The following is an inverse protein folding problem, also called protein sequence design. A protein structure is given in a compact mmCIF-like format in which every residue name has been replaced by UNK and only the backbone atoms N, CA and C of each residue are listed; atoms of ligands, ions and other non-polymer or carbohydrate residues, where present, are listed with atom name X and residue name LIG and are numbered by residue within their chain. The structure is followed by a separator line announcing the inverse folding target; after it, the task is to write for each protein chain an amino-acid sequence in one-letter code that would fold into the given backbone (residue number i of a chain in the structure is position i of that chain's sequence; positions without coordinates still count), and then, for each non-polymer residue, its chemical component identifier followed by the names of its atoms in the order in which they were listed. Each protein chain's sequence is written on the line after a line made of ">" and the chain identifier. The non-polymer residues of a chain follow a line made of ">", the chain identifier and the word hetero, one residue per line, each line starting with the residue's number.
data_IF_432957797553
#
_entry.id   IF_432957797553
#
_cell.length_a   1.000
_cell.length_b   1.000
_cell.length_c   1.000
_cell.angle_alpha   90.00
_cell.angle_beta   90.00
_cell.angle_gamma   90.00
#
_symmetry.space_group_name_H-M   'P 1'
#
loop_
_entity.id
_entity.type
_entity.pdbx_description
1 polymer ?
#
# COMPACT_ATOMS: atom_id res chain seq x y z
N UNK A 1 -5.29 -33.71 27.70
CA UNK A 1 -4.54 -32.35 28.50
C UNK A 1 -5.47 -31.84 27.85
N UNK A 2 -6.22 -30.64 28.62
CA UNK A 2 -6.70 -29.70 27.39
C UNK A 2 -6.06 -27.91 27.03
N UNK A 3 -6.38 -27.79 25.68
CA UNK A 3 -5.87 -26.70 25.26
C UNK A 3 -7.00 -25.60 25.56
N UNK A 4 -7.26 -24.96 26.13
CA UNK A 4 -8.19 -24.20 26.39
C UNK A 4 -8.00 -23.15 24.90
N UNK A 5 -9.05 -22.93 24.45
CA UNK A 5 -9.45 -22.01 22.96
C UNK A 5 -9.61 -21.09 23.39
N UNK A 6 -8.71 -20.15 22.93
CA UNK A 6 -8.40 -18.90 23.24
C UNK A 6 -9.90 -17.79 22.30
N UNK A 7 -11.41 -18.03 22.70
CA UNK A 7 -12.00 -17.32 22.05
C UNK A 7 -12.22 -16.50 23.09
N UNK A 8 -12.46 -15.05 22.60
CA UNK A 8 -12.24 -14.13 23.36
C UNK A 8 -13.79 -13.73 23.50
N UNK A 9 -14.17 -13.50 24.67
CA UNK A 9 -15.56 -13.02 24.88
C UNK A 9 -15.80 -11.83 24.64
N UNK A 10 -17.11 -11.29 25.37
CA UNK A 10 -17.65 -9.88 25.05
C UNK A 10 -17.59 -9.61 26.96
N UNK A 11 -17.06 -8.51 26.68
CA UNK A 11 -16.80 -7.71 27.79
C UNK A 11 -18.04 -7.44 28.92
N UNK A 12 -18.75 -7.00 28.83
CA UNK A 12 -20.05 -7.00 29.40
C UNK A 12 -20.66 -8.12 29.77
N UNK A 13 -21.06 -9.33 28.65
CA UNK A 13 -21.72 -10.40 28.95
C UNK A 13 -21.00 -11.41 29.43
N UNK A 14 -19.74 -11.74 29.05
CA UNK A 14 -18.68 -12.75 29.15
C UNK A 14 -19.75 -14.33 28.38
N UNK A 15 -20.61 -13.96 27.54
CA UNK A 15 -21.09 -15.03 26.94
C UNK A 15 -20.83 -15.35 25.37
N UNK A 16 -20.72 -14.72 25.21
CA UNK A 16 -20.78 -14.52 23.35
C UNK A 16 -19.09 -14.49 22.65
N UNK A 17 -18.89 -15.34 21.65
CA UNK A 17 -17.33 -15.68 21.07
C UNK A 17 -17.66 -14.51 20.07
N UNK A 18 -18.42 -13.92 19.46
CA UNK A 18 -18.15 -13.37 17.20
C UNK A 18 -18.45 -11.99 18.33
N UNK A 19 -17.14 -11.52 18.72
CA UNK A 19 -16.92 -10.28 19.18
C UNK A 19 -16.00 -9.08 18.22
N UNK A 20 -16.81 -7.83 18.72
CA UNK A 20 -15.94 -6.73 17.74
C UNK A 20 -15.01 -5.86 19.02
N UNK A 21 -13.81 -5.43 18.88
CA UNK A 21 -13.01 -4.87 19.64
C UNK A 21 -13.18 -3.38 19.21
N UNK A 22 -13.50 -2.67 20.25
CA UNK A 22 -13.43 -1.27 20.55
C UNK A 22 -11.94 -1.00 20.21
N UNK A 23 -11.07 0.15 19.36
CA UNK A 23 -10.10 0.92 19.32
C UNK A 23 -10.09 1.42 19.78
N UNK A 24 -10.87 2.12 20.72
CA UNK A 24 -10.44 3.49 21.52
C UNK A 24 -10.00 2.88 23.23
N UNK A 25 -10.53 1.73 23.33
CA UNK A 25 -10.36 1.28 24.90
C UNK A 25 -9.77 -0.48 24.67
N UNK A 26 -9.48 -0.73 23.28
CA UNK A 26 -8.88 -2.35 23.07
C UNK A 26 -10.17 -3.31 24.11
N UNK A 27 -11.18 -3.26 24.74
CA UNK A 27 -12.66 -4.00 25.08
C UNK A 27 -12.83 -4.71 23.78
N UNK A 28 -13.80 -5.80 23.88
CA UNK A 28 -14.48 -6.67 23.18
C UNK A 28 -15.66 -6.64 23.49
N UNK A 29 -16.35 -6.36 21.97
CA UNK A 29 -18.21 -6.25 22.46
C UNK A 29 -18.91 -7.18 21.23
N UNK A 30 -19.82 -8.16 21.81
CA UNK A 30 -20.92 -8.26 20.65
C UNK A 30 -21.94 -7.83 20.36
N UNK A 31 -22.66 -7.86 18.90
CA UNK A 31 -23.52 -6.90 18.83
C UNK A 31 -24.69 -6.07 19.43
N UNK A 32 -24.73 -7.23 20.34
CA UNK A 32 -25.93 -5.95 21.50
C UNK A 32 -25.55 -4.92 22.14
N UNK A 33 -24.31 -5.33 23.00
CA UNK A 33 -23.51 -4.53 23.65
C UNK A 33 -22.30 -3.51 23.03
N UNK A 34 -22.61 -3.18 21.62
CA UNK A 34 -21.73 -2.01 20.89
C UNK A 34 -22.30 -0.89 21.38
N UNK A 35 -24.06 -0.92 21.22
CA UNK A 35 -24.50 0.42 21.37
C UNK A 35 -24.49 1.08 22.81
N UNK A 36 -24.68 0.30 23.85
CA UNK A 36 -24.52 0.58 24.93
C UNK A 36 -23.28 1.05 25.50
N UNK A 37 -21.92 0.18 24.30
CA UNK A 37 -20.82 0.94 24.97
C UNK A 37 -20.50 2.11 24.36
N UNK A 38 -21.09 2.44 23.22
CA UNK A 38 -21.14 3.84 22.45
C UNK A 38 -22.18 5.20 22.81
N UNK A 39 -22.99 4.47 23.97
CA UNK A 39 -23.46 5.32 24.80
C UNK A 39 -22.67 6.29 25.67
N UNK A 40 -21.90 5.08 26.34
CA UNK A 40 -21.29 5.69 27.44
C UNK A 40 -20.16 6.60 26.88
N UNK A 41 -19.47 5.91 26.40
CA UNK A 41 -18.54 6.83 25.12
C UNK A 41 -19.12 8.20 24.75
N UNK A 42 -19.94 8.57 24.27
CA UNK A 42 -20.85 9.79 24.02
C UNK A 42 -21.43 10.88 25.18
N UNK A 43 -21.37 10.27 26.85
CA UNK A 43 -21.90 10.98 27.91
C UNK A 43 -20.07 11.01 28.13
N UNK A 44 -19.28 10.50 28.28
CA UNK A 44 -18.20 10.48 28.80
C UNK A 44 -17.37 11.88 27.73
N UNK A 45 -17.90 11.81 26.57
CA UNK A 45 -17.46 12.71 25.64
C UNK A 45 -17.86 14.17 25.91
N UNK A 46 -19.24 14.18 26.46
CA UNK A 46 -20.04 15.16 27.12
C UNK A 46 -19.62 15.70 28.11
N UNK A 47 -19.32 15.22 29.43
CA UNK A 47 -18.66 15.84 30.33
C UNK A 47 -17.14 16.10 30.00
N UNK A 48 -16.52 15.64 29.23
CA UNK A 48 -15.08 16.28 28.78
C UNK A 48 -15.28 17.83 28.13
N UNK A 49 -16.33 17.89 27.15
CA UNK A 49 -16.39 18.74 26.62
C UNK A 49 -17.15 19.96 27.53
N UNK A 50 -17.96 19.67 28.77
CA UNK A 50 -18.68 20.40 29.25
C UNK A 50 -17.17 21.33 30.64
N UNK A 51 -16.44 20.18 30.87
CA UNK A 51 -15.19 20.23 32.07
C UNK A 51 -14.64 21.74 30.58
N UNK A 52 -14.45 21.25 29.33
CA UNK A 52 -13.46 22.03 28.85
C UNK A 52 -13.75 23.96 28.66
N UNK A 53 -15.25 23.40 28.18
CA UNK A 53 -15.67 25.18 28.47
C UNK A 53 -15.93 25.40 29.51
N UNK A 54 -16.37 25.27 30.62
CA UNK A 54 -15.99 26.09 32.13
C UNK A 54 -14.56 26.08 32.03
N UNK A 55 -13.41 25.56 31.98
CA UNK A 55 -12.36 26.07 32.03
C UNK A 55 -11.52 27.18 31.02
N UNK A 56 -12.38 27.08 30.03
CA UNK A 56 -11.94 28.48 29.17
C UNK A 56 -12.49 29.62 29.50
N UNK A 57 -13.74 29.51 29.99
CA UNK A 57 -14.73 30.39 30.48
C UNK A 57 -13.64 31.23 31.77
N UNK A 58 -13.22 30.07 32.84
CA UNK A 58 -12.65 31.10 33.89
C UNK A 58 -11.13 31.82 33.29
N UNK A 59 -10.41 30.81 32.41
CA UNK A 59 -9.12 31.55 31.69
C UNK A 59 -9.39 33.12 31.20
N UNK A 60 -10.46 33.26 29.99
CA UNK A 60 -11.48 34.27 30.15
C UNK A 60 -11.66 35.52 30.90
N UNK A 61 -12.26 34.96 32.02
CA UNK A 61 -12.55 36.08 32.70
C UNK A 61 -11.48 36.08 33.40
N UNK A 62 -10.21 35.19 34.06
CA UNK A 62 -9.10 35.90 34.69
C UNK A 62 -7.60 36.59 33.93
N UNK A 63 -7.59 36.64 32.83
CA UNK A 63 -7.27 37.72 31.80
C UNK A 63 -7.79 39.09 31.53
N UNK A 64 -9.27 39.29 32.18
CA UNK A 64 -9.26 40.62 32.34
C UNK A 64 -8.83 41.25 33.75
N UNK A 65 -8.16 40.45 34.64
CA UNK A 65 -7.59 41.08 35.83
C UNK A 65 -6.35 40.87 36.17
N UNK A 66 -5.33 40.01 35.51
CA UNK A 66 -4.46 39.12 36.00
C UNK A 66 -3.20 40.01 35.74
N UNK A 67 -2.20 39.90 35.98
CA UNK A 67 -0.60 40.26 35.97
C UNK A 67 0.32 39.41 35.58
N UNK A 68 -0.53 38.22 35.11
CA UNK A 68 -0.15 36.65 34.51
C UNK A 68 -0.72 36.72 33.39
N UNK A 69 -0.84 37.84 32.60
CA UNK A 69 -1.13 37.87 31.37
C UNK A 69 -0.24 36.86 30.28
N UNK A 70 1.01 36.86 30.48
CA UNK A 70 1.81 35.79 29.63
C UNK A 70 1.83 34.40 29.60
N UNK A 71 1.31 34.07 31.13
CA UNK A 71 1.25 32.89 31.20
C UNK A 71 0.14 32.01 30.92
N UNK A 72 -0.86 32.91 30.57
CA UNK A 72 -2.22 32.59 30.31
C UNK A 72 -2.02 32.56 28.83
N UNK A 73 -1.43 33.28 28.20
CA UNK A 73 -1.17 32.98 26.27
C UNK A 73 -0.04 31.61 26.06
N UNK A 74 0.62 31.61 27.61
CA UNK A 74 1.25 30.33 27.20
C UNK A 74 0.22 29.12 27.02
N UNK A 75 -0.88 29.10 28.37
CA UNK A 75 -1.46 27.82 28.64
C UNK A 75 -2.20 27.78 27.15
N UNK A 76 -2.85 28.89 26.75
CA UNK A 76 -3.89 29.50 25.13
C UNK A 76 -3.24 28.54 24.17
N UNK A 77 -1.67 29.08 24.02
CA UNK A 77 -0.85 28.17 22.89
C UNK A 77 -0.65 26.60 23.07
N UNK A 78 -0.42 26.28 24.09
CA UNK A 78 -0.41 24.82 24.73
C UNK A 78 -1.36 24.19 24.45
N UNK A 79 -2.77 24.73 24.61
CA UNK A 79 -4.15 24.22 23.95
C UNK A 79 -4.05 23.63 22.88
N UNK A 80 -3.54 25.05 21.70
CA UNK A 80 -3.91 25.20 20.40
C UNK A 80 -2.96 23.98 19.65
N UNK A 81 -2.18 24.32 20.50
CA UNK A 81 -0.90 22.65 20.04
C UNK A 81 -1.53 21.39 19.96
N UNK A 82 -1.80 21.13 21.39
CA UNK A 82 -2.78 20.16 21.83
C UNK A 82 -4.00 19.45 20.83
N UNK A 83 -4.81 20.49 20.63
CA UNK A 83 -5.76 20.33 19.96
C UNK A 83 -5.72 20.01 18.81
N UNK A 84 -4.42 20.68 17.52
CA UNK A 84 -3.53 20.48 16.35
C UNK A 84 -3.13 18.93 16.53
N UNK A 85 -2.61 18.71 17.46
CA UNK A 85 -2.00 16.76 16.86
C UNK A 85 -3.05 15.85 17.78
N UNK A 86 -4.19 16.59 18.43
CA UNK A 86 -4.91 15.46 18.26
C UNK A 86 -6.10 15.66 17.06
N UNK A 87 -6.33 16.36 16.18
CA UNK A 87 -6.88 16.75 15.02
C UNK A 87 -6.20 15.81 14.62
N UNK A 88 -5.11 15.98 13.75
CA UNK A 88 -3.91 15.49 13.11
C UNK A 88 -4.07 13.51 13.25
N UNK A 89 -4.00 13.48 14.71
CA UNK A 89 -4.07 12.15 15.03
C UNK A 89 -5.25 11.36 14.60
N UNK A 90 -6.85 12.20 14.78
CA UNK A 90 -7.77 11.41 14.78
C UNK A 90 -8.66 11.84 12.94
N UNK A 91 -7.66 12.62 12.54
CA UNK A 91 -7.13 12.23 10.84
C UNK A 91 -6.81 11.29 10.12
N UNK A 92 -5.48 10.53 11.03
CA UNK A 92 -5.05 9.61 11.03
C UNK A 92 -5.73 8.01 10.97
N UNK A 93 -6.57 8.45 12.32
CA UNK A 93 -7.45 7.28 12.79
C UNK A 93 -8.61 7.05 12.19
N UNK A 94 -9.55 8.15 11.53
CA UNK A 94 -10.40 8.56 10.82
C UNK A 94 -10.59 8.20 9.52
N UNK A 95 -9.52 8.48 8.81
CA UNK A 95 -9.29 8.48 7.43
C UNK A 95 -9.07 6.81 6.70
N UNK A 96 -8.95 6.04 7.76
CA UNK A 96 -8.93 4.86 7.41
C UNK A 96 -10.09 3.56 7.57
N UNK A 97 -11.11 4.04 6.29
CA UNK A 97 -11.18 2.81 5.18
C UNK A 97 -10.16 3.12 3.99
N UNK A 98 -9.00 2.58 4.52
CA UNK A 98 -7.94 2.64 3.48
C UNK A 98 -7.78 3.01 2.21
N UNK A 99 -7.59 3.68 1.43
CA UNK A 99 -6.88 3.68 0.08
C UNK A 99 -6.06 4.93 0.40
N UNK A 100 -4.65 4.46 0.37
CA UNK A 100 -3.29 5.64 0.35
C UNK A 100 -2.87 5.14 -0.95
N UNK A 101 -2.66 6.59 -1.90
CA UNK A 101 -1.90 6.39 -2.83
C UNK A 101 -0.54 5.64 -2.30
N UNK A 102 0.26 4.73 -2.58
CA UNK A 102 1.17 4.40 -2.58
C UNK A 102 2.33 4.82 -3.62
N UNK A 103 2.00 5.07 -4.51
CA UNK A 103 2.84 5.70 -5.63
C UNK A 103 1.76 6.21 -6.44
N UNK A 104 2.07 7.69 -6.74
CA UNK A 104 1.41 8.50 -8.18
C UNK A 104 1.61 10.09 -7.62
N UNK A 105 1.78 10.89 -8.40
CA UNK A 105 1.74 12.10 -8.43
C UNK A 105 0.78 12.60 -9.54
N UNK A 106 -0.42 11.94 -9.06
CA UNK A 106 -1.96 12.52 -9.30
C UNK A 106 -2.47 12.79 -10.54
N UNK A 107 -1.87 12.57 -11.66
CA UNK A 107 -1.72 12.95 -12.80
C UNK A 107 -1.63 11.69 -14.11
N UNK A 108 -2.00 11.48 -15.04
CA UNK A 108 -1.50 10.42 -15.68
C UNK A 108 -0.90 11.18 -16.65
N UNK A 109 0.53 10.46 -17.39
CA UNK A 109 2.12 11.21 -17.97
C UNK A 109 2.90 10.17 -18.06
N UNK A 110 4.01 11.09 -18.37
CA UNK A 110 5.44 10.33 -18.53
C UNK A 110 6.80 10.70 -17.41
N UNK A 111 5.89 11.28 -16.56
CA UNK A 111 7.51 11.82 -15.80
C UNK A 111 7.22 10.66 -14.80
N UNK A 112 8.49 10.80 -14.08
CA UNK A 112 8.93 9.70 -13.17
C UNK A 112 8.03 9.70 -11.79
N UNK A 113 6.98 10.83 -11.57
CA UNK A 113 6.04 10.66 -10.69
C UNK A 113 4.48 10.38 -11.49
N UNK A 114 4.82 10.06 -12.68
CA UNK A 114 3.54 10.20 -13.43
C UNK A 114 3.18 8.18 -14.16
N UNK A 115 2.17 7.86 -14.29
CA UNK A 115 1.76 6.88 -14.91
C UNK A 115 1.13 6.84 -16.03
N UNK A 116 1.09 5.84 -17.07
CA UNK A 116 -0.20 5.48 -17.90
C UNK A 116 -0.18 4.53 -18.12
N UNK A 117 -1.21 4.10 -17.21
CA UNK A 117 -2.12 2.81 -17.59
C UNK A 117 -1.44 1.67 -16.87
N UNK A 118 -1.08 1.72 -15.64
CA UNK A 118 0.00 0.55 -14.99
C UNK A 118 -0.78 -0.25 -14.71
N UNK A 119 -0.35 -1.98 -14.96
CA UNK A 119 -0.99 -3.13 -15.07
C UNK A 119 -0.16 -3.98 -14.35
N UNK A 120 0.92 -3.89 -13.73
CA UNK A 120 1.49 -5.05 -12.93
C UNK A 120 2.39 -4.49 -11.40
N UNK A 121 2.46 -5.06 -10.61
CA UNK A 121 2.31 -4.68 -9.50
C UNK A 121 3.81 -5.84 -8.39
N UNK A 122 4.47 -5.89 -7.93
CA UNK A 122 5.67 -6.36 -7.17
C UNK A 122 5.87 -5.35 -6.09
N UNK A 123 5.59 -6.36 -4.81
CA UNK A 123 6.62 -5.52 -3.52
C UNK A 123 7.48 -6.19 -3.14
N UNK A 124 8.82 -5.70 -2.47
CA UNK A 124 10.02 -6.49 -2.11
C UNK A 124 9.51 -6.56 -0.50
N UNK A 125 10.52 -7.75 0.16
CA UNK A 125 10.66 -6.73 1.57
C UNK A 125 11.22 -5.69 2.08
N UNK A 126 11.71 -5.26 1.30
CA UNK A 126 11.87 -3.38 2.14
C UNK A 126 10.79 -2.58 1.88
N UNK A 127 9.73 -3.09 0.84
CA UNK A 127 8.63 -1.86 0.74
C UNK A 127 8.94 -1.58 -0.43
N UNK A 128 9.56 -1.63 -1.29
CA UNK A 128 9.92 -1.05 -2.95
C UNK A 128 8.43 -1.81 -3.66
N UNK A 129 8.58 -0.65 -4.46
CA UNK A 129 7.02 -0.71 -4.70
C UNK A 129 7.59 -1.07 -6.86
N UNK A 130 7.32 -2.28 -7.48
CA UNK A 130 7.72 -2.41 -8.55
C UNK A 130 6.14 -2.05 -9.60
N UNK A 131 6.20 -1.62 -10.51
CA UNK A 131 4.82 -0.43 -11.25
C UNK A 131 5.67 -0.85 -12.31
N UNK A 132 4.67 -1.97 -13.26
CA UNK A 132 4.74 -1.97 -14.77
C UNK A 132 3.86 -1.05 -15.40
N UNK A 133 4.17 0.48 -15.85
CA UNK A 133 3.66 1.27 -16.73
C UNK A 133 3.72 1.23 -18.17
N UNK A 134 2.37 0.34 -18.14
CA UNK A 134 2.28 -0.31 -19.25
C UNK A 134 2.47 0.88 -20.93
N UNK A 135 1.47 1.73 -20.68
CA UNK A 135 1.65 2.55 -22.09
C UNK A 135 3.24 3.26 -22.21
N UNK A 136 3.52 3.70 -21.18
CA UNK A 136 5.21 4.15 -20.79
C UNK A 136 6.27 3.52 -21.52
N UNK A 137 6.04 2.18 -21.31
CA UNK A 137 6.62 0.75 -22.04
C UNK A 137 8.21 0.64 -20.64
N UNK A 138 7.77 0.80 -19.51
CA UNK A 138 8.18 0.73 -18.73
C UNK A 138 8.37 0.32 -17.66
N UNK A 139 9.05 -0.04 -16.55
CA UNK A 139 9.01 -0.34 -15.55
C UNK A 139 9.42 0.54 -13.87
N UNK A 140 8.33 0.86 -13.25
CA UNK A 140 9.29 1.74 -12.41
C UNK A 140 9.20 1.14 -10.94
N UNK A 141 11.12 1.56 -10.59
CA UNK A 141 10.88 1.16 -8.75
C UNK A 141 10.61 2.33 -8.12
N UNK A 142 9.85 2.22 -6.92
CA UNK A 142 9.04 3.23 -6.25
C UNK A 142 9.48 3.15 -5.03
N UNK A 143 10.57 3.74 -4.28
CA UNK A 143 10.82 3.60 -2.98
C UNK A 143 10.31 3.71 -1.57
N UNK A 144 10.23 3.31 -0.62
CA UNK A 144 9.66 3.63 0.51
C UNK A 144 9.76 4.80 0.62
N UNK A 145 8.59 5.81 0.70
CA UNK A 145 8.59 7.95 1.15
C UNK A 145 9.36 8.50 -0.02
N UNK A 146 9.33 7.70 -1.80
CA UNK A 146 9.83 8.40 -2.72
C UNK A 146 8.83 9.47 -3.20
N UNK A 147 9.64 10.68 -3.80
CA UNK A 147 8.76 11.33 -4.26
C UNK A 147 8.42 11.35 -5.92
N UNK A 148 9.16 10.51 -6.27
CA UNK A 148 9.27 10.52 -7.91
C UNK A 148 10.02 8.58 -8.06
N UNK A 149 9.58 7.80 -8.83
CA UNK A 149 10.51 6.95 -8.85
C UNK A 149 11.72 6.45 -10.10
N UNK A 150 12.37 4.86 -10.13
CA UNK A 150 13.39 5.63 -11.13
C UNK A 150 13.13 4.33 -11.82
N UNK A 151 13.35 4.50 -12.92
CA UNK A 151 13.05 3.37 -14.42
C UNK A 151 14.23 2.45 -14.04
N UNK A 152 13.46 0.98 -13.92
CA UNK A 152 14.50 -0.02 -13.32
C UNK A 152 14.49 -1.30 -15.05
N UNK A 153 13.57 -0.70 -15.62
CA UNK A 153 13.16 -1.43 -17.47
C UNK A 153 13.08 -1.16 -18.08
N UNK A 154 13.32 -0.71 -19.21
CA UNK A 154 12.82 -0.19 -20.54
C UNK A 154 12.59 1.03 -20.49
N UNK A 155 11.74 1.83 -21.02
CA UNK A 155 11.63 3.70 -20.50
C UNK A 155 12.56 3.86 -21.93
N UNK A 156 12.97 3.04 -22.86
CA UNK A 156 13.78 3.19 -24.35
C UNK A 156 12.86 3.56 -25.49
N UNK A 157 11.50 3.83 -25.13
CA UNK A 157 10.27 3.63 -26.04
C UNK A 157 10.21 2.52 -26.78
N UNK A 158 8.51 2.22 -27.13
CA UNK A 158 8.23 0.85 -28.15
C UNK A 158 8.88 0.83 -28.56
N UNK A 159 9.81 -0.56 -28.87
CA UNK A 159 10.16 -1.57 -29.70
C UNK A 159 10.44 -2.40 -28.65
N UNK A 160 11.25 -3.69 -29.65
CA UNK A 160 11.86 -5.13 -29.29
C UNK A 160 13.00 -5.21 -29.02
N UNK A 161 14.38 -3.84 -29.09
CA UNK A 161 15.58 -4.12 -28.31
C UNK A 161 15.99 -4.25 -27.37
N UNK A 162 16.90 -5.21 -26.77
CA UNK A 162 17.52 -5.42 -24.85
C UNK A 162 16.76 -4.36 -23.99
N UNK A 163 16.60 -2.96 -24.15
CA UNK A 163 16.59 -1.86 -23.72
C UNK A 163 14.94 -1.15 -23.76
N UNK A 164 14.22 -2.06 -24.51
CA UNK A 164 12.96 -1.74 -24.61
C UNK A 164 11.76 -2.97 -24.68
N UNK A 165 10.96 -2.31 -24.33
CA UNK A 165 9.46 -3.01 -23.90
C UNK A 165 8.39 -2.39 -25.42
N UNK A 166 7.33 -3.16 -25.22
CA UNK A 166 5.86 -3.22 -26.12
C UNK A 166 5.06 -3.50 -24.94
N UNK A 167 4.20 -2.98 -24.15
CA UNK A 167 2.96 -2.86 -23.29
C UNK A 167 3.29 -4.09 -22.44
N UNK A 168 4.46 -3.67 -21.47
CA UNK A 168 4.40 -5.13 -20.76
C UNK A 168 3.27 -4.84 -19.85
N UNK A 169 3.37 -6.27 -19.05
CA UNK A 169 1.91 -6.74 -18.27
C UNK A 169 2.46 -6.39 -16.93
N UNK A 170 3.27 -7.37 -16.82
CA UNK A 170 3.95 -8.12 -14.98
C UNK A 170 5.41 -7.88 -14.77
N UNK A 171 5.45 -7.81 -13.74
CA UNK A 171 6.91 -7.58 -13.24
C UNK A 171 6.96 -8.43 -12.03
N UNK A 172 8.12 -9.40 -11.89
CA UNK A 172 8.32 -10.27 -10.53
C UNK A 172 9.71 -9.91 -10.23
N UNK A 173 10.47 -9.86 -8.94
CA UNK A 173 11.81 -9.78 -8.46
C UNK A 173 12.29 -10.85 -7.94
N UNK A 174 13.53 -11.62 -8.06
CA UNK A 174 13.70 -12.28 -7.14
C UNK A 174 14.61 -12.39 -6.34
N UNK A 175 14.76 -13.15 -5.17
CA UNK A 175 15.75 -12.90 -4.34
C UNK A 175 16.74 -12.54 -4.18
N UNK A 176 17.66 -12.35 -5.57
CA UNK A 176 18.69 -12.06 -6.27
C UNK A 176 18.78 -10.58 -6.53
N UNK A 177 17.71 -9.59 -6.41
CA UNK A 177 17.13 -8.46 -7.22
C UNK A 177 16.68 -8.28 -8.57
N UNK A 178 17.08 -9.49 -9.69
CA UNK A 178 16.72 -9.65 -10.94
C UNK A 178 15.56 -9.53 -11.39
N UNK A 179 15.42 -8.41 -11.97
CA UNK A 179 13.72 -8.13 -12.58
C UNK A 179 13.46 -8.89 -13.51
N UNK A 180 12.07 -9.37 -13.42
CA UNK A 180 11.80 -10.59 -14.82
C UNK A 180 10.26 -9.32 -15.14
N UNK A 181 10.30 -9.30 -16.78
CA UNK A 181 9.14 -8.34 -17.11
C UNK A 181 8.24 -9.40 -18.12
N UNK A 182 7.01 -9.48 -18.23
CA UNK A 182 6.27 -10.23 -19.11
C UNK A 182 6.09 -9.06 -20.47
N UNK A 183 7.02 -8.95 -21.69
CA UNK A 183 6.87 -8.28 -22.56
C UNK A 183 6.23 -8.24 -23.70
N UNK A 184 4.74 -8.00 -23.40
CA UNK A 184 3.32 -9.06 -23.70
C UNK A 184 3.46 -8.47 -25.68
N UNK A 185 3.25 -7.59 -25.65
CA UNK A 185 3.26 -6.69 -27.28
C UNK A 185 4.75 -7.22 -28.42
N UNK A 186 6.06 -8.25 -27.53
CA UNK A 186 7.04 -8.91 -28.11
C UNK A 186 6.80 -10.03 -27.85
N UNK A 187 6.21 -10.66 -27.31
CA UNK A 187 5.22 -12.17 -26.88
C UNK A 187 7.07 -12.75 -26.10
N UNK A 188 7.61 -11.89 -25.41
CA UNK A 188 8.57 -12.75 -24.25
C UNK A 188 9.00 -12.62 -22.91
N UNK A 189 9.36 -13.07 -22.14
CA UNK A 189 9.90 -12.48 -21.06
C UNK A 189 10.98 -12.07 -21.32
N UNK A 190 11.54 -11.23 -20.39
CA UNK A 190 12.83 -10.59 -20.21
C UNK A 190 13.21 -10.17 -18.78
N UNK A 191 14.42 -10.75 -18.42
CA UNK A 191 15.06 -10.39 -17.52
C UNK A 191 16.03 -9.03 -17.34
N UNK A 192 16.33 -8.35 -16.19
CA UNK A 192 17.31 -7.30 -15.87
C UNK A 192 17.72 -7.64 -14.70
N UNK A 193 19.07 -7.64 -14.89
CA UNK A 193 20.25 -7.74 -13.22
C UNK A 193 20.27 -6.61 -13.07
N UNK A 194 20.47 -5.81 -11.30
CA UNK A 194 20.93 -4.85 -11.36
C UNK A 194 22.15 -4.23 -11.76
N UNK A 195 21.88 -2.99 -12.33
CA UNK A 195 22.72 -2.15 -12.84
C UNK A 195 22.98 -2.00 -14.59
N UNK A 196 22.10 -3.15 -15.02
CA UNK A 196 22.43 -3.48 -16.15
C UNK A 196 21.42 -2.37 -17.14
N UNK A 197 21.62 -2.03 -18.39
CA UNK A 197 20.68 -1.34 -19.35
C UNK A 197 20.13 -2.05 -20.48
N UNK A 198 20.30 -2.83 -20.50
CA UNK A 198 19.98 -4.31 -21.01
C UNK A 198 19.56 -5.17 -20.73
N UNK A 199 18.14 -5.91 -20.79
CA UNK A 199 17.62 -6.52 -20.43
C UNK A 199 18.29 -8.20 -21.05
N UNK A 200 17.88 -9.47 -20.52
CA UNK A 200 18.15 -10.78 -21.69
C UNK A 200 16.83 -11.40 -21.62
N UNK A 201 16.64 -11.97 -23.18
CA UNK A 201 15.62 -13.29 -23.10
C UNK A 201 15.72 -14.04 -22.27
N UNK A 202 14.68 -14.66 -21.45
CA UNK A 202 14.53 -15.62 -20.66
C UNK A 202 13.61 -16.94 -21.16
N UNK A 203 12.39 -16.20 -21.81
CA UNK A 203 11.50 -17.20 -22.37
C UNK A 203 11.05 -16.66 -23.16
N UNK A 204 10.56 -17.34 -24.73
CA UNK A 204 10.27 -16.51 -25.71
C UNK A 204 11.16 -15.66 -26.70
N UNK A 205 10.60 -14.80 -27.38
CA UNK A 205 11.31 -14.07 -28.20
C UNK A 205 11.53 -14.60 -29.89
N UNK A 206 11.20 -15.60 -30.37
CA UNK A 206 11.45 -16.55 -31.27
C UNK A 206 10.33 -17.09 -32.41
N UNK A 207 9.63 -15.54 -32.34
CA UNK A 207 8.37 -16.15 -33.14
C UNK A 207 6.94 -16.63 -32.15
N UNK A 208 5.95 -15.78 -32.16
CA UNK A 208 4.83 -16.45 -31.59
C UNK A 208 4.43 -17.67 -32.27
N UNK A 209 3.92 -18.47 -31.27
CA UNK A 209 3.50 -20.21 -31.92
C UNK A 209 3.12 -20.99 -30.98
N UNK A 210 3.09 -22.25 -31.11
CA UNK A 210 2.56 -23.37 -30.27
C UNK A 210 3.55 -24.41 -29.56
N UNK A 211 5.40 -24.34 -30.09
CA UNK A 211 6.17 -24.76 -29.05
C UNK A 211 6.34 -24.46 -27.72
N UNK A 212 6.88 -25.42 -26.47
CA UNK A 212 7.84 -25.03 -25.56
C UNK A 212 7.99 -24.11 -25.21
N UNK A 213 8.52 -23.15 -26.13
CA UNK A 213 9.85 -22.51 -26.03
C UNK A 213 9.18 -20.49 -26.52
N UNK A 214 7.87 -20.83 -27.33
CA UNK A 214 7.34 -19.45 -27.82
C UNK A 214 5.59 -19.45 -26.78
N UNK A 215 5.64 -18.18 -26.86
CA UNK A 215 4.75 -17.09 -26.01
C UNK A 215 4.00 -16.33 -27.10
N UNK A 216 2.90 -16.35 -26.35
CA UNK A 216 1.88 -14.88 -27.56
C UNK A 216 1.26 -13.90 -26.78
N UNK A 217 0.47 -14.13 -25.57
CA UNK A 217 0.27 -12.87 -24.81
C UNK A 217 0.63 -13.38 -23.33
N UNK A 218 2.41 -13.60 -22.78
CA UNK A 218 2.70 -13.54 -21.55
C UNK A 218 2.15 -12.40 -20.78
N UNK A 219 1.19 -12.77 -19.77
CA UNK A 219 0.26 -11.36 -19.47
C UNK A 219 0.69 -11.42 -17.42
N UNK A 220 0.97 -12.51 -17.13
CA UNK A 220 1.17 -12.34 -15.47
C UNK A 220 2.54 -13.55 -15.39
N UNK A 221 2.90 -13.59 -14.53
CA UNK A 221 4.52 -14.35 -13.80
C UNK A 221 4.38 -14.32 -12.43
N UNK A 222 5.30 -16.09 -12.04
CA UNK A 222 5.14 -16.07 -11.00
C UNK A 222 6.26 -17.10 -10.08
N UNK A 223 6.95 -17.10 -9.00
CA UNK A 223 8.14 -18.41 -9.18
C UNK A 223 7.40 -19.55 -8.01
N UNK A 224 7.39 -20.53 -7.82
CA UNK A 224 7.83 -21.57 -7.08
C UNK A 224 8.97 -21.34 -5.98
N UNK A 225 9.24 -22.29 -4.58
CA UNK A 225 9.74 -22.39 -4.19
C UNK A 225 11.22 -22.90 -4.33
N UNK A 226 10.96 -23.53 -5.73
CA UNK A 226 12.11 -23.76 -6.15
C UNK A 226 12.95 -23.51 -7.43
N UNK A 227 12.19 -22.33 -7.47
CA UNK A 227 12.49 -20.97 -8.41
C UNK A 227 12.03 -21.21 -9.90
N UNK A 228 11.68 -22.28 -10.43
CA UNK A 228 10.66 -22.45 -11.25
C UNK A 228 9.62 -20.91 -11.88
N UNK A 229 9.76 -20.41 -13.36
CA UNK A 229 8.95 -19.45 -13.45
C UNK A 229 7.71 -20.18 -14.34
N UNK A 230 6.98 -19.72 -13.69
CA UNK A 230 5.28 -19.89 -14.35
C UNK A 230 4.71 -18.76 -15.14
N UNK A 231 4.24 -18.69 -16.29
CA UNK A 231 3.84 -17.93 -17.28
C UNK A 231 2.58 -17.61 -17.47
N UNK A 232 1.83 -17.56 -16.99
CA UNK A 232 0.20 -17.23 -17.83
C UNK A 232 0.41 -16.66 -19.44
N UNK A 233 0.38 -17.09 -20.37
CA UNK A 233 0.40 -17.01 -21.73
C UNK A 233 -1.35 -17.03 -21.93
N UNK A 234 -1.97 -15.58 -21.89
CA UNK A 234 -3.24 -15.59 -21.69
C UNK A 234 -4.28 -15.66 -22.93
N UNK A 235 -3.98 -14.63 -24.05
CA UNK A 235 -5.04 -15.27 -25.57
C UNK A 235 -4.25 -16.89 -26.38
N UNK A 236 -3.45 -17.59 -25.37
CA UNK A 236 -3.37 -19.45 -25.89
C UNK A 236 -3.82 -20.05 -24.95
N UNK A 237 -4.43 -19.26 -23.78
CA UNK A 237 -5.27 -20.00 -22.81
C UNK A 237 -4.02 -21.46 -22.03
N UNK A 238 -2.94 -21.13 -21.76
CA UNK A 238 -1.82 -21.99 -20.79
C UNK A 238 -1.62 -21.31 -19.93
N UNK A 239 -1.08 -22.34 -18.85
CA UNK A 239 -0.07 -21.85 -18.27
C UNK A 239 1.38 -23.07 -18.55
N UNK A 240 2.72 -22.50 -18.48
CA UNK A 240 3.71 -22.60 -18.96
C UNK A 240 4.54 -22.68 -17.63
N UNK A 241 5.38 -23.83 -17.44
CA UNK A 241 6.46 -23.92 -16.35
C UNK A 241 8.03 -24.10 -17.07
N UNK A 242 8.72 -22.91 -16.44
CA UNK A 242 9.70 -23.01 -17.15
C UNK A 242 11.14 -23.15 -15.83
N UNK A 243 11.95 -23.87 -16.26
CA UNK A 243 13.50 -24.04 -15.33
C UNK A 243 14.37 -23.22 -15.63
N UNK A 244 14.63 -22.01 -15.16
CA UNK A 244 15.06 -20.95 -15.61
C UNK A 244 16.55 -20.66 -14.68
N UNK A 245 16.78 -21.77 -13.65
CA UNK A 245 17.69 -21.34 -12.68
C UNK A 245 19.05 -22.70 -13.31
#
# INVERSE_FOLDING_TARGET
>A
MAMTNNRKRCFTCSRENNTYTCEGCSKRFCSIHIPEHQQILNEELHHIINGYNQFKQRIDEQKQYSYNYSLIEQIDQWERNSIEIIQEKAQELNGNKNSITAADGNLAGQELNQFDCPTGIFIDKNKNIFIVDCANHRVVEWKYNAKEGQIIAGGNGKANRMNQLNYPQEVIVDDFGRIYVADNGNSRIMRWCEGKEEGEIVVGGNNEGYRSNQLYSPHDLSFDDEGNLYVVDSLRARILKFEIM
#
